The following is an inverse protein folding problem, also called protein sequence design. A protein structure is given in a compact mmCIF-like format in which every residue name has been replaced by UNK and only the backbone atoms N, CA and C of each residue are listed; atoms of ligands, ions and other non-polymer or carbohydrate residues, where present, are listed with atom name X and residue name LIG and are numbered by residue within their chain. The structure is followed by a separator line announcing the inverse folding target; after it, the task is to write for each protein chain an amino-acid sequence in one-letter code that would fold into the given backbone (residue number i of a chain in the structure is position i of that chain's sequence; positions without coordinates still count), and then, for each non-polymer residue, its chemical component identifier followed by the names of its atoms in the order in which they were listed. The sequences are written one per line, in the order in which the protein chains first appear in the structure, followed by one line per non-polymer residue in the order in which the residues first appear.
data_IF_634721333036
#
_entry.id   IF_634721333036
#
_cell.length_a   1.000
_cell.length_b   1.000
_cell.length_c   1.000
_cell.angle_alpha   90.00
_cell.angle_beta   90.00
_cell.angle_gamma   90.00
#
_symmetry.space_group_name_H-M   'P 1'
#
loop_
_entity.id
_entity.type
_entity.pdbx_description
1 polymer ?
#
# COMPACT_ATOMS: atom_id res chain seq x y z
N UNK A 1 50.74 -28.80 -52.62
CA UNK A 1 50.34 -28.30 -53.94
C UNK A 1 49.54 -26.65 -52.52
N UNK A 2 49.35 -25.12 -53.45
CA UNK A 2 48.96 -24.88 -53.98
C UNK A 2 47.33 -24.87 -54.10
N UNK A 3 46.87 -23.90 -53.42
CA UNK A 3 46.62 -22.38 -53.97
C UNK A 3 45.74 -22.32 -55.10
N UNK A 4 44.69 -21.30 -54.85
CA UNK A 4 43.88 -20.52 -55.60
C UNK A 4 42.48 -19.87 -54.85
N UNK A 5 42.79 -18.40 -54.87
CA UNK A 5 41.87 -17.58 -55.09
C UNK A 5 42.17 -16.64 -56.52
N UNK A 6 41.17 -15.70 -57.01
CA UNK A 6 40.55 -15.05 -56.52
C UNK A 6 39.04 -14.25 -57.82
N UNK A 7 38.61 -13.82 -57.81
CA UNK A 7 38.45 -12.34 -57.18
C UNK A 7 36.65 -12.05 -57.38
N UNK A 8 36.02 -10.73 -57.24
CA UNK A 8 35.25 -10.12 -57.93
C UNK A 8 35.16 -9.77 -59.11
N UNK A 9 34.48 -8.53 -59.76
CA UNK A 9 34.57 -7.81 -59.81
C UNK A 9 33.01 -6.45 -59.51
N UNK A 10 33.45 -5.23 -59.06
CA UNK A 10 32.98 -4.10 -58.56
C UNK A 10 33.41 -2.93 -59.82
N UNK A 11 33.62 -1.45 -59.95
CA UNK A 11 32.59 -0.58 -58.97
C UNK A 11 31.87 0.14 -60.21
N UNK A 12 30.82 1.31 -60.04
CA UNK A 12 31.71 2.35 -59.24
C UNK A 12 30.28 3.68 -59.49
N UNK A 13 29.95 4.59 -58.58
CA UNK A 13 30.94 5.49 -57.52
C UNK A 13 30.56 5.87 -56.61
N UNK A 14 30.42 6.52 -55.52
CA UNK A 14 31.22 7.79 -55.44
C UNK A 14 30.88 8.55 -53.93
N UNK A 15 31.62 9.78 -53.98
CA UNK A 15 31.77 10.66 -52.42
C UNK A 15 30.95 11.99 -52.34
N UNK A 16 30.60 12.80 -52.06
CA UNK A 16 31.58 13.59 -50.76
C UNK A 16 30.48 13.98 -49.55
N UNK A 17 31.41 14.12 -48.25
CA UNK A 17 30.89 15.11 -47.16
C UNK A 17 30.41 16.37 -47.07
N UNK A 18 29.97 17.74 -46.42
CA UNK A 18 29.78 18.66 -46.99
C UNK A 18 28.71 19.68 -45.39
N UNK A 19 28.94 20.41 -45.09
CA UNK A 19 28.84 21.09 -43.34
C UNK A 19 27.82 22.31 -43.61
N UNK A 20 26.83 22.39 -42.57
CA UNK A 20 25.83 23.19 -41.87
C UNK A 20 26.09 25.06 -42.57
N UNK A 21 24.25 25.60 -42.74
CA UNK A 21 24.49 26.78 -42.03
C UNK A 21 23.84 28.21 -42.82
N UNK A 22 22.90 28.88 -41.95
CA UNK A 22 22.69 29.81 -41.86
C UNK A 22 21.78 30.49 -42.97
N UNK A 23 20.14 31.48 -43.23
CA UNK A 23 19.89 31.88 -44.16
C UNK A 23 18.75 32.49 -44.31
N UNK A 24 17.88 33.28 -43.37
CA UNK A 24 16.83 34.56 -43.08
C UNK A 24 15.84 34.67 -44.39
N UNK A 25 14.69 34.99 -43.58
CA UNK A 25 13.82 36.08 -44.56
C UNK A 25 12.81 35.73 -45.94
N UNK A 26 11.64 36.04 -45.66
CA UNK A 26 10.42 36.92 -45.48
C UNK A 26 9.50 37.08 -45.46
N UNK A 27 8.21 37.29 -45.68
CA UNK A 27 6.84 37.86 -46.03
C UNK A 27 5.64 36.70 -46.03
N UNK A 28 4.57 36.51 -45.49
CA UNK A 28 3.53 37.71 -45.66
C UNK A 28 2.53 37.79 -46.56
N UNK A 29 1.84 36.92 -45.51
CA UNK A 29 0.35 38.25 -46.37
C UNK A 29 -1.16 37.60 -45.04
N UNK A 30 -1.71 38.47 -44.71
CA UNK A 30 -3.38 38.61 -44.14
C UNK A 30 -3.79 37.45 -43.98
N UNK A 31 -4.74 36.81 -42.55
CA UNK A 31 -5.16 37.55 -41.49
C UNK A 31 -7.04 37.72 -42.42
N UNK A 32 -7.74 36.74 -41.98
CA UNK A 32 -9.14 37.22 -41.44
C UNK A 32 -9.94 36.67 -40.22
N UNK A 33 -9.86 37.60 -38.93
CA UNK A 33 -10.69 37.00 -37.79
C UNK A 33 -11.79 37.58 -37.93
N UNK A 34 -12.62 36.21 -36.92
CA UNK A 34 -13.93 36.24 -36.63
C UNK A 34 -13.93 36.32 -35.20
N UNK A 35 -14.45 37.47 -34.41
CA UNK A 35 -14.71 37.64 -33.25
C UNK A 35 -15.71 36.99 -32.73
N UNK A 36 -15.35 36.04 -31.33
CA UNK A 36 -16.14 35.45 -30.22
C UNK A 36 -17.28 36.01 -29.54
N UNK A 37 -17.77 35.93 -28.87
CA UNK A 37 -18.81 36.65 -28.13
C UNK A 37 -18.04 36.29 -26.92
N UNK A 38 -18.06 37.35 -25.95
CA UNK A 38 -17.40 37.87 -24.75
C UNK A 38 -18.02 36.90 -23.68
N UNK A 39 -17.62 36.17 -22.95
CA UNK A 39 -18.26 35.86 -21.87
C UNK A 39 -16.91 35.83 -20.56
N UNK A 40 -17.17 36.92 -19.62
CA UNK A 40 -16.06 37.23 -18.89
C UNK A 40 -16.59 36.35 -17.20
N UNK A 41 -15.51 35.46 -16.73
CA UNK A 41 -15.86 35.89 -15.46
C UNK A 41 -14.55 35.10 -14.80
N UNK A 42 -13.81 35.66 -14.01
CA UNK A 42 -12.88 35.31 -13.23
C UNK A 42 -11.50 34.04 -13.80
N UNK A 43 -10.53 34.43 -14.61
CA UNK A 43 -9.40 33.80 -13.85
C UNK A 43 -8.31 33.86 -13.23
N UNK A 44 -8.08 32.84 -12.74
CA UNK A 44 -7.43 32.41 -11.16
C UNK A 44 -6.22 32.15 -11.73
N UNK A 45 -5.89 32.71 -12.59
CA UNK A 45 -4.59 32.52 -13.32
C UNK A 45 -3.02 31.81 -12.56
N UNK A 46 -3.41 30.24 -11.84
CA UNK A 46 -2.49 29.63 -11.24
C UNK A 46 -1.73 29.03 -12.00
N UNK A 47 -0.58 29.65 -11.85
CA UNK A 47 0.73 28.81 -13.21
C UNK A 47 0.94 27.19 -12.92
N UNK A 48 0.26 26.49 -12.98
CA UNK A 48 0.41 24.85 -13.36
C UNK A 48 1.64 24.59 -14.08
N UNK A 49 2.65 24.42 -12.95
CA UNK A 49 4.00 23.60 -13.50
C UNK A 49 3.43 21.98 -14.14
N UNK A 50 3.89 22.37 -15.18
CA UNK A 50 4.42 21.45 -15.81
C UNK A 50 5.70 20.98 -16.15
N UNK A 51 6.34 19.72 -15.84
CA UNK A 51 7.76 19.88 -15.95
C UNK A 51 8.09 19.23 -17.73
N UNK A 52 9.34 20.09 -17.77
CA UNK A 52 9.77 19.73 -19.20
C UNK A 52 9.85 18.68 -19.43
N UNK A 53 9.60 18.35 -21.05
CA UNK A 53 9.58 16.74 -21.64
C UNK A 53 11.21 16.15 -21.35
N UNK A 54 12.46 16.97 -21.07
CA UNK A 54 13.74 16.37 -21.33
C UNK A 54 14.17 16.28 -19.21
N UNK A 55 13.46 16.93 -18.59
CA UNK A 55 13.52 15.91 -17.14
C UNK A 55 12.49 14.52 -17.20
N UNK A 56 11.14 14.90 -17.47
CA UNK A 56 10.82 13.77 -17.46
C UNK A 56 11.36 12.35 -18.11
N UNK A 57 11.82 12.79 -19.23
CA UNK A 57 12.71 11.39 -19.78
C UNK A 57 14.18 11.19 -18.90
N UNK A 58 14.58 12.21 -18.52
CA UNK A 58 15.59 11.93 -17.65
C UNK A 58 15.05 11.04 -16.35
N UNK A 59 14.35 11.25 -15.90
CA UNK A 59 13.71 11.04 -14.36
C UNK A 59 13.22 9.31 -14.68
N UNK A 60 12.68 9.38 -15.95
CA UNK A 60 12.42 7.71 -16.75
C UNK A 60 13.57 6.89 -16.59
N UNK A 61 14.50 7.82 -17.08
CA UNK A 61 16.07 7.00 -17.61
C UNK A 61 16.65 6.58 -16.18
N UNK A 62 16.26 7.42 -14.93
CA UNK A 62 16.90 7.05 -13.93
C UNK A 62 16.49 5.78 -13.26
N UNK A 63 14.48 6.07 -12.99
CA UNK A 63 14.23 4.84 -13.24
C UNK A 63 14.68 3.44 -13.49
N UNK A 64 14.72 3.12 -14.96
CA UNK A 64 15.16 2.37 -15.62
C UNK A 64 16.59 1.81 -14.69
N UNK A 65 17.59 3.01 -14.97
CA UNK A 65 18.72 2.44 -14.57
C UNK A 65 18.57 1.48 -12.65
N UNK A 66 17.71 2.28 -12.00
CA UNK A 66 17.79 1.41 -10.81
C UNK A 66 17.01 0.59 -10.73
N UNK A 67 15.73 -0.03 -11.78
CA UNK A 67 15.31 -1.14 -11.81
C UNK A 67 16.23 -2.24 -12.20
N UNK A 68 17.18 -1.76 -13.31
CA UNK A 68 17.70 -2.65 -14.29
C UNK A 68 18.71 -3.13 -13.11
N UNK A 69 18.94 -2.20 -11.75
CA UNK A 69 20.54 -2.51 -10.89
C UNK A 69 20.00 -4.14 -10.62
N UNK A 70 19.17 -4.39 -10.18
CA UNK A 70 18.47 -5.57 -9.57
C UNK A 70 18.77 -6.72 -10.43
N UNK A 71 18.24 -6.44 -11.78
CA UNK A 71 18.55 -7.45 -13.05
C UNK A 71 20.33 -7.76 -13.09
N UNK A 72 20.77 -7.06 -13.30
CA UNK A 72 22.15 -6.72 -13.31
C UNK A 72 23.07 -7.52 -12.21
N UNK A 73 22.17 -7.62 -10.44
CA UNK A 73 22.74 -8.26 -9.67
C UNK A 73 22.38 -9.72 -9.39
N UNK A 74 21.09 -10.18 -10.20
CA UNK A 74 20.68 -11.64 -10.51
C UNK A 74 21.21 -12.09 -11.71
N UNK A 75 21.91 -11.34 -12.50
CA UNK A 75 22.71 -11.79 -14.00
C UNK A 75 23.75 -11.90 -13.42
N UNK A 76 24.49 -11.10 -12.86
CA UNK A 76 26.03 -11.39 -11.85
C UNK A 76 26.38 -12.86 -10.59
N UNK A 77 25.04 -13.27 -10.55
CA UNK A 77 24.92 -14.11 -9.25
C UNK A 77 24.81 -13.85 -8.31
N UNK A 78 25.46 -12.19 -7.76
CA UNK A 78 25.37 -11.20 -6.44
C UNK A 78 24.47 -11.55 -5.61
N UNK A 79 24.61 -11.66 -4.41
CA UNK A 79 23.52 -11.77 -3.16
C UNK A 79 23.06 -10.59 -3.11
N UNK A 80 21.46 -10.13 -2.89
CA UNK A 80 21.46 -9.00 -2.58
C UNK A 80 19.47 -9.17 -1.80
N UNK A 81 19.68 -8.46 -0.94
CA UNK A 81 18.18 -8.36 -0.45
C UNK A 81 17.30 -7.10 -0.97
N UNK A 82 16.15 -7.18 -1.22
CA UNK A 82 15.02 -6.24 -0.76
C UNK A 82 14.71 -4.95 0.54
N UNK A 83 14.96 -4.29 0.59
CA UNK A 83 14.16 -3.25 1.54
C UNK A 83 13.37 -2.09 1.12
N UNK A 84 12.58 -1.62 2.28
CA UNK A 84 11.38 -0.48 1.47
C UNK A 84 12.21 0.71 1.46
N UNK A 85 13.30 0.98 1.65
CA UNK A 85 13.71 2.87 2.58
C UNK A 85 12.60 3.91 2.20
N UNK A 86 11.36 3.32 3.10
CA UNK A 86 10.43 4.29 2.98
C UNK A 86 9.09 3.72 2.49
N UNK A 87 8.89 3.03 1.51
CA UNK A 87 7.71 2.60 1.33
C UNK A 87 7.03 1.34 2.38
N UNK A 88 5.66 2.04 1.82
CA UNK A 88 5.13 1.00 2.81
C UNK A 88 5.61 -0.47 2.04
N UNK A 89 4.78 -1.82 2.58
CA UNK A 89 4.68 -2.96 2.51
C UNK A 89 4.09 -3.20 1.10
N UNK A 90 2.76 -2.17 0.39
CA UNK A 90 2.19 -2.29 -1.05
C UNK A 90 3.14 -1.71 -1.87
N UNK A 91 3.57 -0.64 -1.40
CA UNK A 91 4.53 -0.17 -2.41
C UNK A 91 5.72 -0.78 -2.73
N UNK A 92 6.74 -1.49 -1.83
CA UNK A 92 7.55 -2.64 -1.85
C UNK A 92 6.90 -3.92 -3.11
N UNK A 93 5.88 -3.87 -2.65
CA UNK A 93 5.61 -5.45 -3.16
C UNK A 93 5.62 -4.81 -4.58
N UNK A 94 4.62 -3.68 -4.77
CA UNK A 94 4.08 -3.25 -6.41
C UNK A 94 5.68 -3.21 -7.16
N UNK A 95 6.49 -2.63 -6.31
CA UNK A 95 7.89 -2.15 -7.99
C UNK A 95 8.55 -3.46 -7.46
N UNK A 96 8.58 -4.46 -6.90
CA UNK A 96 9.46 -5.79 -6.76
C UNK A 96 8.58 -6.48 -8.12
N UNK A 97 7.19 -6.58 -8.02
CA UNK A 97 6.26 -7.21 -9.11
C UNK A 97 6.79 -6.63 -10.10
N UNK A 98 7.14 -5.09 -10.41
CA UNK A 98 7.69 -4.41 -11.69
C UNK A 98 8.67 -5.09 -11.74
N UNK A 99 9.59 -5.49 -11.43
CA UNK A 99 10.97 -6.08 -11.69
C UNK A 99 11.02 -7.41 -11.90
N UNK A 100 9.87 -8.12 -11.57
CA UNK A 100 9.37 -9.46 -11.97
C UNK A 100 9.00 -9.49 -13.44
N UNK A 101 7.89 -8.71 -13.77
CA UNK A 101 7.64 -7.98 -15.44
C UNK A 101 8.42 -7.63 -15.76
N UNK A 102 9.72 -6.95 -15.49
CA UNK A 102 10.84 -6.55 -16.21
C UNK A 102 11.78 -7.87 -16.54
N UNK A 103 11.75 -8.96 -15.90
CA UNK A 103 12.58 -10.09 -16.23
C UNK A 103 13.05 -10.92 -15.13
N UNK A 104 13.16 -10.64 -13.79
CA UNK A 104 13.37 -11.02 -12.54
C UNK A 104 12.68 -12.58 -12.17
N UNK A 105 13.66 -13.58 -12.26
CA UNK A 105 13.01 -14.83 -11.95
C UNK A 105 12.25 -15.00 -10.56
N UNK A 106 10.66 -14.90 -10.55
CA UNK A 106 9.64 -14.99 -9.15
C UNK A 106 10.54 -15.61 -8.40
N UNK A 107 10.97 -16.64 -8.54
CA UNK A 107 11.79 -17.48 -7.32
C UNK A 107 13.50 -16.56 -6.90
N UNK A 108 13.88 -16.14 -7.42
CA UNK A 108 14.68 -15.04 -7.41
C UNK A 108 14.57 -13.72 -6.21
N UNK A 109 13.29 -13.39 -6.76
CA UNK A 109 12.47 -11.96 -5.96
C UNK A 109 12.33 -12.66 -4.64
N UNK A 110 11.73 -14.32 -4.64
CA UNK A 110 10.89 -14.65 -3.19
C UNK A 110 12.53 -14.70 -2.47
N UNK A 111 13.31 -15.55 -2.75
CA UNK A 111 14.62 -15.64 -2.40
C UNK A 111 15.26 -14.18 -1.56
N UNK A 112 15.08 -13.07 -1.90
CA UNK A 112 15.74 -11.91 -1.92
C UNK A 112 15.10 -11.07 -1.04
N UNK A 113 13.76 -11.41 -0.33
CA UNK A 113 13.02 -11.58 0.84
C UNK A 113 12.77 -12.27 1.70
N UNK A 114 13.21 -13.48 1.81
CA UNK A 114 13.50 -14.86 2.06
C UNK A 114 15.00 -15.05 3.35
N UNK A 115 15.29 -16.46 2.44
CA UNK A 115 16.60 -16.90 2.52
C UNK A 115 17.99 -16.22 2.34
N UNK A 116 17.89 -15.66 1.24
CA UNK A 116 19.08 -14.58 1.02
C UNK A 116 18.85 -13.17 2.07
N UNK A 117 18.04 -12.92 2.22
CA UNK A 117 17.84 -11.70 3.43
C UNK A 117 18.19 -12.14 4.78
N UNK A 118 17.90 -13.70 4.98
CA UNK A 118 18.57 -14.36 6.51
C UNK A 118 20.04 -14.56 6.80
N UNK A 119 20.39 -15.01 5.27
CA UNK A 119 21.67 -15.07 5.12
C UNK A 119 22.79 -13.60 5.41
N UNK A 120 21.83 -12.42 4.46
CA UNK A 120 22.72 -11.66 4.65
C UNK A 120 22.84 -11.00 6.25
N UNK A 121 22.10 -11.33 6.83
CA UNK A 121 21.70 -10.82 8.29
C UNK A 121 21.99 -11.61 9.11
N UNK A 122 22.72 -12.77 8.92
CA UNK A 122 23.37 -13.74 9.55
C UNK A 122 22.55 -14.54 10.40
N UNK A 123 20.99 -14.62 10.31
CA UNK A 123 19.89 -15.21 11.06
C UNK A 123 19.35 -16.71 10.08
N UNK A 124 19.99 -17.05 9.15
CA UNK A 124 19.54 -18.10 8.42
C UNK A 124 19.72 -19.45 8.65
N UNK A 125 20.26 -19.34 10.43
CA UNK A 125 20.15 -20.55 10.53
C UNK A 125 18.49 -20.60 11.56
N UNK A 126 17.61 -19.67 11.73
CA UNK A 126 16.32 -19.74 12.44
C UNK A 126 15.31 -18.91 11.28
N UNK A 127 15.68 -18.38 10.22
CA UNK A 127 14.28 -17.81 10.21
C UNK A 127 14.88 -17.66 8.20
N UNK A 128 13.99 -17.66 7.43
CA UNK A 128 13.73 -17.40 6.03
C UNK A 128 13.53 -18.43 5.05
N UNK A 129 13.23 -19.42 5.74
CA UNK A 129 13.10 -20.79 4.72
C UNK A 129 12.07 -21.90 5.88
N UNK A 130 10.96 -22.64 5.43
CA UNK A 130 10.23 -23.43 6.13
C UNK A 130 10.73 -24.76 6.18
N UNK A 131 11.39 -25.05 6.92
CA UNK A 131 12.30 -26.35 7.56
C UNK A 131 11.82 -26.19 9.30
N UNK A 132 12.12 -27.72 9.41
CA UNK A 132 11.90 -28.23 10.76
C UNK A 132 12.97 -27.60 11.71
N UNK A 133 12.44 -26.63 13.06
CA UNK A 133 13.16 -26.41 13.57
C UNK A 133 13.36 -24.63 13.46
N UNK A 134 13.13 -24.25 12.25
CA UNK A 134 13.12 -22.84 12.66
C UNK A 134 11.97 -22.04 12.89
N UNK A 135 11.58 -20.96 12.66
CA UNK A 135 11.06 -19.63 13.59
C UNK A 135 9.11 -19.40 12.14
N UNK A 136 8.18 -19.30 13.15
CA UNK A 136 7.32 -20.00 12.44
C UNK A 136 6.84 -18.71 11.95
N UNK A 137 7.76 -18.20 11.17
CA UNK A 137 6.80 -16.97 10.07
C UNK A 137 7.18 -16.94 8.69
N UNK A 138 5.38 -16.97 8.49
CA UNK A 138 4.61 -17.57 7.35
C UNK A 138 3.79 -16.71 6.80
N UNK A 139 3.83 -16.11 5.57
CA UNK A 139 2.84 -15.40 4.49
C UNK A 139 2.09 -16.27 3.36
N UNK A 140 1.23 -16.40 4.02
CA UNK A 140 -0.28 -17.34 2.76
C UNK A 140 -0.97 -16.40 1.90
N UNK A 141 -0.42 -16.98 0.60
CA UNK A 141 -1.00 -15.83 -0.29
C UNK A 141 -2.22 -16.52 -1.44
N UNK A 142 -3.08 -15.98 -1.77
CA UNK A 142 -4.19 -16.75 -2.50
C UNK A 142 -4.08 -16.92 -4.04
N UNK A 143 -2.67 -16.99 -4.77
CA UNK A 143 -1.82 -17.15 -5.45
C UNK A 143 0.06 -16.96 -5.59
N UNK A 144 0.36 -17.12 -6.47
CA UNK A 144 1.48 -16.47 -6.27
C UNK A 144 1.92 -15.04 -5.56
N UNK A 145 2.92 -14.70 -4.90
CA UNK A 145 3.07 -13.41 -4.50
C UNK A 145 3.22 -12.11 -5.03
N UNK A 146 3.41 -12.55 -6.66
CA UNK A 146 3.96 -11.37 -7.64
C UNK A 146 2.97 -11.48 -9.03
N UNK A 147 1.94 -12.39 -8.48
CA UNK A 147 0.71 -12.29 -9.86
C UNK A 147 -0.09 -10.75 -9.34
N UNK A 148 -0.57 -10.78 -10.60
CA UNK A 148 -1.87 -9.85 -10.87
C UNK A 148 -3.06 -10.64 -9.97
N UNK A 149 -3.66 -9.86 -8.90
CA UNK A 149 -4.50 -9.85 -8.05
C UNK A 149 -4.50 -11.01 -6.98
N UNK A 150 -3.21 -11.45 -6.97
CA UNK A 150 -2.91 -12.42 -5.20
C UNK A 150 -2.96 -11.18 -4.01
N UNK A 151 -3.50 -11.83 -3.41
CA UNK A 151 -3.79 -11.21 -1.74
C UNK A 151 -3.32 -12.29 -0.53
N UNK A 152 -2.87 -11.80 0.57
CA UNK A 152 -2.13 -11.65 1.35
C UNK A 152 -3.74 -12.27 2.85
N UNK A 153 -3.52 -13.38 2.40
CA UNK A 153 -4.71 -14.09 3.45
C UNK A 153 -4.64 -14.87 4.65
N UNK A 154 -3.09 -15.13 5.27
CA UNK A 154 -2.75 -15.59 6.41
C UNK A 154 -1.39 -15.12 6.64
N UNK A 155 -1.34 -14.02 7.68
CA UNK A 155 0.29 -13.89 8.43
C UNK A 155 0.47 -14.91 9.57
N UNK A 156 1.54 -15.24 9.45
CA UNK A 156 2.09 -16.13 11.10
C UNK A 156 3.62 -15.74 11.24
N UNK A 157 3.50 -14.89 12.61
CA UNK A 157 4.76 -14.54 13.13
C UNK A 157 4.68 -15.10 14.58
N UNK A 158 6.13 -15.84 14.56
CA UNK A 158 6.63 -16.15 15.99
C UNK A 158 5.61 -17.68 16.26
N UNK A 159 4.93 -18.43 15.40
CA UNK A 159 3.66 -18.87 15.52
C UNK A 159 2.25 -19.04 15.63
N UNK A 160 1.74 -17.28 15.99
CA UNK A 160 0.85 -16.85 16.44
C UNK A 160 -0.08 -16.38 15.24
N UNK A 161 -1.09 -16.63 14.67
CA UNK A 161 -1.70 -16.89 12.88
C UNK A 161 -2.80 -15.01 13.10
N UNK A 162 -2.51 -15.22 12.16
CA UNK A 162 -3.59 -13.83 11.72
C UNK A 162 -4.36 -13.86 10.14
N UNK A 163 -5.49 -13.33 10.86
CA UNK A 163 -6.34 -13.86 9.46
C UNK A 163 -6.37 -12.64 8.75
N UNK A 164 -6.14 -12.07 7.60
CA UNK A 164 -6.20 -11.37 6.55
C UNK A 164 -7.56 -11.24 6.04
N UNK A 165 -8.68 -10.65 5.76
CA UNK A 165 -9.84 -11.58 5.29
C UNK A 165 -9.44 -11.37 3.85
N UNK A 166 -9.59 -12.69 3.24
CA UNK A 166 -9.41 -12.56 2.02
C UNK A 166 -9.97 -12.23 0.46
N UNK A 167 -11.04 -11.79 1.25
CA UNK A 167 -12.09 -11.02 0.23
C UNK A 167 -11.85 -9.20 0.19
N UNK A 168 -11.68 -8.66 -0.72
CA UNK A 168 -11.99 -7.46 -1.04
C UNK A 168 -10.91 -6.50 -0.09
N UNK A 169 -9.97 -6.02 -0.44
CA UNK A 169 -9.71 -4.84 -1.62
C UNK A 169 -10.43 -3.98 -0.95
N UNK A 170 -10.74 -3.55 0.33
CA UNK A 170 -10.83 -2.14 0.80
C UNK A 170 -10.08 -1.72 1.75
N UNK A 171 -8.74 -1.46 1.68
CA UNK A 171 -7.51 -0.56 2.30
C UNK A 171 -6.89 -0.15 0.98
N UNK A 172 -7.71 0.84 0.29
CA UNK A 172 -7.37 1.42 -0.89
C UNK A 172 -7.85 2.82 -0.12
N UNK A 173 -7.33 3.78 -0.83
CA UNK A 173 -7.66 5.16 -0.31
C UNK A 173 -8.97 5.65 -0.95
N UNK A 174 -9.99 4.97 -0.69
CA UNK A 174 -11.64 4.69 -1.14
C UNK A 174 -12.24 5.58 -0.11
N UNK A 175 -12.39 7.04 -0.46
CA UNK A 175 -12.93 8.22 0.60
C UNK A 175 -14.19 7.48 1.33
N UNK A 176 -13.95 7.74 2.46
CA UNK A 176 -15.16 7.33 3.54
C UNK A 176 -16.38 7.93 3.42
N UNK A 177 -17.31 6.99 2.35
CA UNK A 177 -18.56 7.10 2.31
C UNK A 177 -19.57 7.25 3.48
N UNK A 178 -19.15 6.68 4.56
CA UNK A 178 -19.94 6.75 5.94
C UNK A 178 -18.97 7.69 6.73
N UNK A 179 -20.30 8.43 7.65
CA UNK A 179 -19.74 9.12 8.40
C UNK A 179 -19.58 8.48 10.18
N UNK A 180 -18.31 8.22 10.12
CA UNK A 180 -17.98 7.13 11.72
C UNK A 180 -18.35 8.32 13.39
N UNK A 181 -17.92 9.45 12.79
CA UNK A 181 -17.94 10.47 13.82
C UNK A 181 -19.22 10.42 14.89
N UNK A 182 -19.12 10.82 16.04
CA UNK A 182 -20.44 10.39 16.97
C UNK A 182 -20.32 9.64 18.10
N UNK A 183 -21.36 9.53 19.08
CA UNK A 183 -21.58 8.90 20.26
C UNK A 183 -22.25 7.52 20.14
N UNK A 184 -21.42 6.27 20.15
CA UNK A 184 -22.21 5.24 19.68
C UNK A 184 -22.01 4.25 21.03
N UNK A 185 -23.11 3.16 21.16
CA UNK A 185 -23.33 2.45 21.93
C UNK A 185 -23.38 0.89 21.47
N UNK A 186 -22.74 0.07 22.02
CA UNK A 186 -21.98 -1.07 21.78
C UNK A 186 -22.38 -2.39 22.41
N UNK A 187 -23.57 -3.39 21.88
CA UNK A 187 -24.30 -4.39 22.57
C UNK A 187 -23.33 -5.41 22.40
N UNK A 188 -23.03 -6.17 23.36
CA UNK A 188 -22.02 -7.30 23.23
C UNK A 188 -23.36 -8.85 22.97
N UNK A 189 -22.80 -9.63 21.87
CA UNK A 189 -24.11 -10.78 21.57
C UNK A 189 -23.57 -11.71 22.43
N UNK A 190 -24.18 -12.21 23.49
CA UNK A 190 -24.50 -13.22 24.39
C UNK A 190 -23.53 -13.83 25.36
N UNK A 191 -22.53 -12.54 25.77
CA UNK A 191 -21.32 -12.98 26.60
C UNK A 191 -21.59 -12.22 28.35
N UNK A 192 -21.69 -11.97 29.27
CA UNK A 192 -21.92 -11.31 30.28
C UNK A 192 -21.20 -10.05 30.79
N UNK A 193 -20.29 -9.30 29.30
CA UNK A 193 -19.70 -8.28 29.32
C UNK A 193 -20.61 -6.64 28.80
N UNK A 194 -20.57 -6.29 30.14
CA UNK A 194 -21.77 -4.86 30.23
C UNK A 194 -21.36 -3.89 29.14
N UNK A 195 -22.11 -3.13 28.77
CA UNK A 195 -22.17 -2.22 27.68
C UNK A 195 -20.92 -1.28 27.48
N UNK A 196 -20.99 -1.17 26.04
CA UNK A 196 -19.51 0.20 25.63
C UNK A 196 -20.05 0.96 25.05
N UNK A 197 -19.39 2.22 25.74
CA UNK A 197 -20.21 3.87 25.16
C UNK A 197 -18.76 3.74 24.28
N UNK A 198 -19.21 4.19 22.72
CA UNK A 198 -17.36 5.21 22.06
C UNK A 198 -17.78 5.87 21.14
N UNK A 199 -17.31 7.04 22.05
CA UNK A 199 -17.19 8.19 21.28
C UNK A 199 -16.05 7.95 19.73
N UNK A 200 -16.61 8.24 19.00
CA UNK A 200 -15.36 8.53 17.79
C UNK A 200 -15.27 9.67 17.08
N UNK A 201 -14.53 10.09 16.46
CA UNK A 201 -14.00 11.39 15.56
C UNK A 201 -13.01 10.71 14.23
N UNK A 202 -13.84 11.18 13.10
CA UNK A 202 -13.25 11.23 11.45
C UNK A 202 -12.44 12.71 11.92
N UNK A 203 -11.54 12.30 10.99
CA UNK A 203 -10.53 13.14 10.11
C UNK A 203 -11.21 13.42 8.60
N UNK A 204 -10.81 14.60 7.62
CA UNK A 204 -10.85 14.56 6.31
C UNK A 204 -9.90 13.32 5.61
N UNK A 205 -8.96 13.10 6.09
CA UNK A 205 -8.13 12.36 5.55
C UNK A 205 -8.27 10.44 6.00
N UNK A 206 -9.55 10.58 6.56
CA UNK A 206 -10.59 8.73 7.18
C UNK A 206 -9.38 8.57 7.98
N UNK A 207 -8.91 8.98 8.31
CA UNK A 207 -8.26 8.57 10.36
C UNK A 207 -9.30 8.70 11.35
N UNK A 208 -9.47 7.85 11.97
CA UNK A 208 -10.56 8.13 12.69
C UNK A 208 -9.58 7.47 14.69
N UNK A 209 -10.39 9.23 15.40
CA UNK A 209 -9.50 8.52 16.88
C UNK A 209 -10.77 8.87 17.51
N UNK A 210 -10.61 7.93 18.78
CA UNK A 210 -11.94 7.87 20.14
C UNK A 210 -11.56 7.51 21.16
N UNK A 211 -12.45 7.15 21.73
CA UNK A 211 -12.68 6.91 23.36
C UNK A 211 -13.50 5.77 23.80
N UNK A 212 -13.57 4.51 23.47
CA UNK A 212 -14.36 3.62 24.34
C UNK A 212 -14.13 3.26 25.87
N UNK A 213 -15.13 3.66 26.43
CA UNK A 213 -15.49 2.95 28.22
C UNK A 213 -16.26 1.90 27.72
N UNK A 214 -15.62 0.85 28.26
CA UNK A 214 -16.15 0.31 28.88
C UNK A 214 -16.49 -0.05 30.20
N UNK A 215 -17.64 -0.71 30.54
CA UNK A 215 -18.26 -1.01 31.74
C UNK A 215 -18.25 -2.23 32.14
N UNK A 216 -17.85 -2.47 32.88
CA UNK A 216 -18.27 -4.09 33.72
C UNK A 216 -18.92 -4.41 34.71
N UNK A 217 -19.56 -5.59 34.75
CA UNK A 217 -20.84 -5.72 35.43
C UNK A 217 -20.40 -6.05 37.19
N UNK A 218 -19.32 -5.83 37.71
CA UNK A 218 -18.94 -5.59 38.80
C UNK A 218 -19.01 -3.81 39.09
N UNK A 219 -19.18 -3.37 38.40
CA UNK A 219 -19.50 -1.65 38.38
C UNK A 219 -18.19 -0.64 38.04
N UNK A 220 -16.97 -1.36 38.16
CA UNK A 220 -15.93 -0.61 37.36
C UNK A 220 -16.20 -0.10 35.96
N UNK A 221 -15.54 0.69 35.51
CA UNK A 221 -15.65 1.26 34.25
C UNK A 221 -14.06 2.05 33.90
N UNK A 222 -13.54 1.69 32.77
CA UNK A 222 -12.45 1.83 32.08
C UNK A 222 -12.21 2.51 30.86
N UNK A 223 -11.41 3.03 30.40
CA UNK A 223 -11.15 4.11 29.45
C UNK A 223 -10.57 3.29 28.48
N UNK A 224 -10.38 3.84 26.95
CA UNK A 224 -8.96 3.19 26.24
C UNK A 224 -9.32 4.13 24.99
N UNK A 225 -8.09 5.02 24.95
CA UNK A 225 -8.00 5.60 23.83
C UNK A 225 -7.71 4.90 22.25
N UNK A 226 -8.79 4.81 21.54
CA UNK A 226 -8.82 3.97 19.70
C UNK A 226 -8.31 5.25 18.86
N UNK A 227 -7.72 4.16 17.85
CA UNK A 227 -7.35 4.63 16.74
C UNK A 227 -6.72 3.97 15.28
N UNK A 228 -7.53 4.30 14.29
CA UNK A 228 -7.64 3.38 13.39
C UNK A 228 -8.09 4.30 12.07
N UNK A 229 -8.59 3.86 11.08
CA UNK A 229 -9.07 4.38 9.64
C UNK A 229 -10.64 3.89 9.75
N UNK A 230 -11.27 4.81 8.67
CA UNK A 230 -12.37 4.06 7.70
C UNK A 230 -12.21 3.97 6.24
N UNK A 231 -12.45 3.11 5.87
CA UNK A 231 -12.23 3.06 3.79
C UNK A 231 -13.91 2.08 3.49
N UNK A 232 -14.04 2.96 2.72
CA UNK A 232 -15.24 2.70 2.40
C UNK A 232 -16.56 2.90 3.52
N UNK A 233 -17.18 1.66 3.42
CA UNK A 233 -17.84 1.24 4.77
C UNK A 233 -17.74 0.73 6.03
N UNK A 234 -16.17 0.82 5.81
CA UNK A 234 -15.60 -0.67 7.00
C UNK A 234 -14.82 0.59 7.78
N UNK A 235 -14.97 0.22 9.52
CA UNK A 235 -14.55 0.97 10.68
C UNK A 235 -13.62 -0.38 10.43
N UNK A 236 -12.04 0.49 10.77
CA UNK A 236 -10.82 -0.41 11.48
C UNK A 236 -10.14 0.41 13.08
N UNK A 237 -10.64 0.03 13.86
CA UNK A 237 -9.42 0.15 15.20
C UNK A 237 -8.84 -0.39 15.60
N UNK A 238 -7.93 0.08 16.75
CA UNK A 238 -6.77 -0.78 17.74
C UNK A 238 -6.24 0.09 18.59
N UNK A 239 -6.25 -1.00 19.45
CA UNK A 239 -6.06 0.14 20.79
C UNK A 239 -4.87 -0.77 21.93
N UNK A 240 -3.89 -0.42 22.71
CA UNK A 240 -3.26 -1.14 23.77
C UNK A 240 -3.31 -0.07 24.70
N UNK A 241 -3.46 -0.98 25.96
CA UNK A 241 -3.94 -0.33 26.89
C UNK A 241 -3.36 -1.88 28.35
N UNK A 242 -3.33 -0.98 29.35
CA UNK A 242 -2.54 -2.02 30.75
C UNK A 242 -3.45 -1.78 31.93
N UNK A 243 -4.57 -3.38 32.21
CA UNK A 243 -4.76 -3.65 33.24
C UNK A 243 -4.31 -4.35 34.18
N UNK A 244 -4.38 -3.88 35.09
CA UNK A 244 -3.35 -4.53 36.58
C UNK A 244 -1.60 -4.96 35.92
N UNK A 245 -1.67 -3.96 35.57
CA UNK A 245 -0.07 -4.16 34.53
C UNK A 245 0.05 -4.89 34.16
N UNK A 246 -0.62 -6.24 32.97
CA UNK A 246 -0.85 -6.74 31.98
C UNK A 246 -1.13 -5.87 30.70
N UNK A 247 -0.54 -6.06 29.67
CA UNK A 247 -0.57 -5.39 28.60
C UNK A 247 -2.29 -5.95 27.63
N UNK A 248 -2.90 -5.69 27.35
CA UNK A 248 -4.21 -5.85 26.48
C UNK A 248 -4.41 -5.14 24.88
N UNK A 249 -4.26 -5.61 24.19
CA UNK A 249 -4.25 -5.38 23.00
C UNK A 249 -6.04 -5.43 22.51
N UNK A 250 -6.65 -4.44 21.63
CA UNK A 250 -7.72 -4.51 21.62
C UNK A 250 -7.55 -3.74 20.12
N UNK A 251 -8.81 -4.78 19.24
CA UNK A 251 -9.04 -4.44 18.05
C UNK A 251 -10.75 -4.46 17.47
N UNK A 252 -11.15 -3.42 16.54
CA UNK A 252 -12.42 -3.57 16.52
C UNK A 252 -12.36 -3.39 15.06
N UNK A 253 -13.17 -4.43 14.30
CA UNK A 253 -13.63 -4.61 12.64
C UNK A 253 -14.91 -4.65 12.46
N UNK A 254 -15.47 -3.62 11.88
CA UNK A 254 -16.93 -3.38 11.87
C UNK A 254 -17.33 -2.26 10.74
N UNK A 255 -18.76 -2.79 10.75
CA UNK A 255 -19.26 -2.15 9.14
C UNK A 255 -20.06 -1.10 9.70
N UNK A 256 -19.98 0.04 8.65
CA UNK A 256 -21.77 0.98 9.29
C UNK A 256 -22.31 1.36 8.08
N UNK A 257 -23.87 1.06 8.56
CA UNK A 257 -24.25 0.92 8.16
C UNK A 257 -25.30 2.19 8.18
N UNK A 258 -24.70 3.46 8.18
CA UNK A 258 -25.70 4.80 8.59
C UNK A 258 -25.85 4.79 9.88
N UNK A 259 -27.07 4.97 10.96
CA UNK A 259 -26.95 5.02 12.39
C UNK A 259 -26.80 3.38 13.03
N UNK A 260 -26.70 2.92 12.47
CA UNK A 260 -26.20 0.82 13.00
C UNK A 260 -24.57 0.62 12.82
N UNK A 261 -24.07 -0.05 13.23
CA UNK A 261 -22.70 -0.47 12.59
C UNK A 261 -22.80 -2.30 13.58
N UNK A 262 -22.42 -3.23 12.45
CA UNK A 262 -21.98 -4.85 13.17
C UNK A 262 -20.65 -4.91 13.03
N UNK A 263 -19.73 -5.82 13.73
CA UNK A 263 -18.81 -5.68 13.86
C UNK A 263 -18.21 -7.27 14.99
N UNK A 264 -17.32 -7.36 14.77
CA UNK A 264 -16.19 -7.74 16.33
C UNK A 264 -15.00 -7.10 16.77
N UNK A 265 -15.27 -7.26 17.81
CA UNK A 265 -13.99 -7.14 18.94
C UNK A 265 -12.64 -8.41 19.03
N UNK A 266 -11.70 -7.86 18.91
CA UNK A 266 -10.68 -8.83 19.79
C UNK A 266 -10.05 -8.25 20.58
N UNK A 267 -9.64 -9.31 21.75
CA UNK A 267 -9.26 -8.84 23.18
C UNK A 267 -8.09 -9.61 22.81
N UNK A 268 -6.63 -9.42 22.94
CA UNK A 268 -5.50 -10.02 23.61
C UNK A 268 -4.85 -9.89 24.60
N UNK A 269 -4.77 -10.74 25.27
CA UNK A 269 -3.92 -10.95 26.79
C UNK A 269 -3.07 -12.27 26.69
N UNK A 270 -1.97 -11.65 28.03
CA UNK A 270 -0.88 -12.30 28.31
C UNK A 270 -1.92 -14.56 28.88
N UNK A 271 -3.16 -14.08 28.34
CA UNK A 271 -3.61 -15.44 28.87
C UNK A 271 -4.74 -16.34 27.59
N UNK A 272 -4.43 -15.62 26.43
CA UNK A 272 -4.68 -15.44 25.21
C UNK A 272 -5.84 -14.54 24.84
N UNK A 273 -6.37 -14.94 23.43
CA UNK A 273 -7.25 -14.39 22.28
C UNK A 273 -8.57 -14.16 22.79
N UNK A 274 -9.32 -13.28 22.95
CA UNK A 274 -11.12 -13.62 22.93
C UNK A 274 -11.80 -12.14 21.73
N UNK A 275 -12.74 -13.44 21.25
CA UNK A 275 -13.61 -12.51 20.25
C UNK A 275 -15.03 -12.56 20.46
N UNK A 276 -15.49 -11.39 20.27
CA UNK A 276 -16.77 -10.65 20.60
C UNK A 276 -17.15 -10.19 19.37
N UNK A 277 -18.73 -10.54 19.47
CA UNK A 277 -19.51 -10.27 18.19
C UNK A 277 -20.30 -9.07 18.88
N UNK A 278 -20.48 -7.87 18.19
CA UNK A 278 -21.39 -7.18 18.67
C UNK A 278 -22.21 -6.46 17.83
N UNK A 279 -23.04 -5.18 18.18
CA UNK A 279 -24.22 -4.69 17.39
C UNK A 279 -23.99 -3.28 17.96
N UNK A 280 -23.66 -1.95 17.43
CA UNK A 280 -23.73 -0.88 17.59
C UNK A 280 -24.45 0.00 17.04
N UNK A 281 -25.28 1.18 17.51
CA UNK A 281 -26.30 2.11 17.27
C UNK A 281 -25.72 3.40 17.90
N UNK A 282 -25.80 4.31 16.69
CA UNK A 282 -25.24 5.62 16.98
C UNK A 282 -26.41 6.38 18.21
N UNK A 283 -26.09 6.84 18.92
CA UNK A 283 -27.08 7.90 19.93
C UNK A 283 -27.52 8.60 18.95
N UNK A 284 -28.46 9.25 19.04
CA UNK A 284 -28.84 10.32 18.55
C UNK A 284 -28.36 11.99 19.13
N UNK A 285 -27.85 12.67 18.38
CA UNK A 285 -27.11 13.56 19.36
C UNK A 285 -28.47 14.93 19.21
N UNK A 286 -28.55 14.80 20.84
CA UNK A 286 -30.27 15.49 21.24
C UNK A 286 -30.13 16.60 20.64
N UNK A 287 -31.14 17.40 20.26
CA UNK A 287 -31.16 18.88 19.45
C UNK A 287 -30.86 19.64 20.82
N UNK A 288 -30.00 20.83 20.98
CA UNK A 288 -29.93 21.74 21.51
C UNK A 288 -30.90 22.82 22.03
N UNK A 289 -31.21 22.77 22.43
CA UNK A 289 -32.04 24.24 23.14
C UNK A 289 -31.57 25.78 23.33
#
# INVERSE_FOLDING_TARGET
AKDAKPKEPEPESDAAEGEVDEGAEAADESAEATEAPAAAEKSADGWIYEEPFALRVEHRREWERHRDGVLRLAEAGVAFAFGSAGDSPKELRERIATVVEAGLDPAVATRALTVGAAELFGESERIGAVQPGFEAHLALWTDAPWAEGAKLSWLIVDGESFELAAGDDEASNEAADVEATGSWRLDFAGNDRADAEMDLTMAEDGSVTGTAKYSAPNGDAFEVELTGTVSGDRLQLSATTQIEGFPIEITVDARIEGDAMNGKTVWKTAGGSETNEFRGERRPQGEGQ
#
